data_IF_619525044777
#
_entry.id   IF_619525044777
#
_cell.length_a   1.000
_cell.length_b   1.000
_cell.length_c   1.000
_cell.angle_alpha   90.00
_cell.angle_beta   90.00
_cell.angle_gamma   90.00
#
_symmetry.space_group_name_H-M   'P 1'
#
loop_
_entity.id
_entity.type
_entity.pdbx_description
1 polymer ?
#
# COMPACT_ATOMS: atom_id res chain seq x y z
N UNK A 1 -13.57 5.30 4.91
CA UNK A 1 -11.98 5.09 4.68
C UNK A 1 -11.11 5.34 6.54
N UNK A 2 -10.29 4.35 6.60
CA UNK A 2 -9.79 4.65 7.90
C UNK A 2 -8.91 5.54 8.13
N UNK A 3 -8.48 5.91 9.31
CA UNK A 3 -8.48 7.36 9.73
C UNK A 3 -7.54 7.87 9.35
N UNK A 4 -7.01 9.16 8.73
CA UNK A 4 -5.67 9.34 7.98
C UNK A 4 -4.26 9.25 9.26
N UNK A 5 -3.27 9.17 8.28
CA UNK A 5 -2.09 9.37 9.95
C UNK A 5 -1.43 10.01 8.21
N UNK A 6 -0.26 11.06 8.87
CA UNK A 6 0.23 12.17 8.45
C UNK A 6 1.60 11.31 7.82
N UNK A 7 2.00 10.44 8.20
CA UNK A 7 3.05 9.58 7.45
C UNK A 7 3.04 8.12 7.48
N UNK A 8 3.25 7.50 6.54
CA UNK A 8 3.01 5.87 6.83
C UNK A 8 4.29 5.29 7.27
N UNK A 9 4.26 5.16 8.22
CA UNK A 9 5.44 4.38 9.37
C UNK A 9 6.11 2.98 8.50
N UNK A 10 7.47 2.85 7.96
CA UNK A 10 7.70 1.65 6.94
C UNK A 10 7.49 0.02 8.07
N UNK A 11 8.04 0.31 9.39
CA UNK A 11 7.51 -0.61 10.37
C UNK A 11 6.10 -0.82 10.37
N UNK A 12 5.12 -0.36 10.36
CA UNK A 12 3.51 -0.43 10.39
C UNK A 12 3.49 -1.19 9.19
N UNK A 13 3.93 -0.67 7.92
CA UNK A 13 3.11 -1.53 6.57
C UNK A 13 3.81 -2.52 6.74
N UNK A 14 5.07 -2.95 6.80
CA UNK A 14 5.84 -4.15 6.86
C UNK A 14 5.23 -5.02 7.34
N UNK A 15 4.40 -5.33 8.23
CA UNK A 15 3.45 -6.28 9.13
C UNK A 15 1.90 -6.40 7.69
N UNK A 16 2.07 -6.02 6.78
CA UNK A 16 1.30 -6.03 5.65
C UNK A 16 1.76 -6.94 4.68
N UNK A 17 3.12 -7.22 4.90
CA UNK A 17 3.84 -7.95 3.56
C UNK A 17 3.19 -9.43 3.56
N UNK A 18 3.04 -9.69 2.21
CA UNK A 18 2.32 -11.09 1.79
C UNK A 18 1.16 -11.19 2.44
N UNK A 19 0.57 -9.94 2.45
CA UNK A 19 -1.08 -9.86 2.95
C UNK A 19 -2.01 -9.17 2.14
N UNK A 20 -3.57 -9.51 1.72
CA UNK A 20 -3.95 -8.26 0.88
C UNK A 20 -4.33 -7.28 1.74
N UNK A 21 -4.07 -6.07 1.06
CA UNK A 21 -3.56 -4.53 1.61
C UNK A 21 -4.64 -3.74 0.61
N UNK A 22 -5.54 -3.28 1.30
CA UNK A 22 -6.23 -2.17 0.71
C UNK A 22 -5.65 -1.19 1.15
N UNK A 23 -5.09 0.34 -0.23
CA UNK A 23 -4.91 1.10 -0.13
C UNK A 23 -4.98 2.31 -0.72
N UNK A 24 -5.30 3.66 0.43
CA UNK A 24 -5.79 4.96 -0.07
C UNK A 24 -4.56 5.89 0.15
N UNK A 25 -4.64 6.17 -1.87
CA UNK A 25 -3.34 6.97 -1.98
C UNK A 25 -4.07 8.88 -2.35
N UNK A 26 -2.75 9.82 -1.60
CA UNK A 26 -3.51 10.77 -1.53
C UNK A 26 -3.94 12.23 -2.47
N UNK A 27 -3.73 11.11 -3.88
CA UNK A 27 -4.78 11.50 -4.81
C UNK A 27 -6.04 11.06 -5.22
N UNK A 28 -6.23 10.61 -4.05
CA UNK A 28 -7.65 9.88 -4.21
C UNK A 28 -8.11 8.70 -4.77
N UNK A 29 -6.86 7.82 -5.25
CA UNK A 29 -6.55 6.62 -5.43
C UNK A 29 -6.88 5.32 -4.86
N UNK A 30 -8.15 4.40 -4.89
CA UNK A 30 -7.57 3.27 -3.54
C UNK A 30 -8.00 2.02 -4.79
N UNK A 31 -7.04 0.98 -3.95
CA UNK A 31 -6.99 -0.75 -4.71
C UNK A 31 -6.77 -1.42 -3.98
N UNK A 32 -6.50 -2.56 -4.23
CA UNK A 32 -5.63 -3.76 -3.75
C UNK A 32 -4.48 -3.89 -4.08
N UNK A 33 -3.67 -4.24 -3.13
CA UNK A 33 -2.63 -4.52 -3.28
C UNK A 33 -1.57 -5.57 -2.35
N UNK A 34 -0.70 -6.02 -3.23
CA UNK A 34 -0.18 -7.39 -2.48
C UNK A 34 1.19 -7.27 -1.91
N UNK A 35 1.80 -6.85 -1.17
CA UNK A 35 2.89 -6.03 -1.04
C UNK A 35 4.43 -7.48 -0.80
N UNK A 36 5.51 -7.43 -1.77
CA UNK A 36 5.67 -8.33 -1.20
C UNK A 36 7.18 -7.85 -0.72
N UNK A 37 7.67 -6.52 -0.92
CA UNK A 37 8.84 -5.74 -0.25
C UNK A 37 8.27 -4.56 0.52
N UNK A 38 9.22 -4.36 1.30
CA UNK A 38 8.92 -2.78 2.16
C UNK A 38 9.95 -2.20 2.18
N UNK A 39 10.30 -1.32 1.58
CA UNK A 39 11.74 -0.16 1.78
C UNK A 39 11.71 0.59 2.67
N UNK A 40 12.72 1.32 2.91
CA UNK A 40 12.63 2.63 3.77
C UNK A 40 12.06 3.88 3.31
N UNK A 41 11.56 3.91 2.22
CA UNK A 41 10.74 4.82 1.52
C UNK A 41 9.88 4.52 0.38
N UNK A 42 9.63 3.19 0.24
CA UNK A 42 8.71 2.95 -0.81
C UNK A 42 8.32 1.34 -0.21
N UNK A 43 7.01 0.74 -1.06
CA UNK A 43 6.68 -0.56 -1.00
C UNK A 43 6.84 -1.11 -2.46
N UNK A 44 7.18 -2.44 -2.83
CA UNK A 44 6.57 -2.79 -4.00
C UNK A 44 5.78 -4.06 -3.43
N UNK A 45 5.17 -4.63 -4.38
CA UNK A 45 4.29 -6.10 -4.75
C UNK A 45 3.49 -5.83 -6.24
N UNK A 46 2.30 -6.29 -5.66
CA UNK A 46 1.28 -6.52 -6.97
C UNK A 46 -0.22 -5.91 -7.07
N UNK A 47 -0.44 -4.81 -7.46
CA UNK A 47 -1.74 -3.77 -7.87
C UNK A 47 -2.58 -4.61 -8.68
N UNK A 48 -3.78 -5.15 -7.63
CA UNK A 48 -5.28 -4.99 -8.67
C UNK A 48 -5.55 -3.97 -9.13
N UNK A 49 -5.59 -4.41 -10.91
CA UNK A 49 -6.28 -3.56 -12.17
C UNK A 49 -8.06 -3.86 -12.32
N UNK A 50 -8.39 -4.37 -11.25
CA UNK A 50 -9.74 -4.57 -11.76
C UNK A 50 -9.94 -6.01 -12.13
N UNK A 51 -9.16 -6.69 -12.94
CA UNK A 51 -9.10 -8.25 -13.45
C UNK A 51 -7.38 -8.83 -14.06
N UNK A 52 -6.46 -7.72 -13.64
CA UNK A 52 -5.38 -8.89 -13.26
C UNK A 52 -4.76 -8.00 -12.29
N UNK A 53 -3.31 -8.41 -11.79
CA UNK A 53 -2.26 -8.13 -11.16
C UNK A 53 -1.16 -7.87 -11.68
N UNK A 54 -0.46 -6.60 -11.48
CA UNK A 54 0.66 -6.20 -11.96
C UNK A 54 1.46 -5.53 -10.89
N UNK A 55 2.52 -5.63 -11.46
CA UNK A 55 3.94 -5.19 -10.19
C UNK A 55 3.70 -3.70 -10.42
N UNK A 56 3.88 -3.57 -9.30
CA UNK A 56 3.37 -1.82 -8.60
C UNK A 56 4.76 -1.22 -7.93
N UNK A 57 4.98 -0.15 -8.36
CA UNK A 57 5.97 0.41 -6.68
C UNK A 57 5.39 1.43 -6.21
N UNK A 58 5.27 2.04 -5.18
CA UNK A 58 4.75 3.06 -4.63
C UNK A 58 5.47 3.90 -3.70
N UNK A 59 5.86 4.94 -3.59
CA UNK A 59 6.09 5.94 -2.65
C UNK A 59 5.44 5.86 -1.11
N UNK A 60 5.75 5.79 -0.09
CA UNK A 60 5.12 5.53 1.32
C UNK A 60 4.68 6.94 1.25
N UNK A 61 5.15 8.04 0.93
CA UNK A 61 4.89 9.40 1.26
C UNK A 61 3.50 9.69 0.25
N UNK A 62 3.38 8.92 -0.69
CA UNK A 62 2.23 8.88 -1.35
C UNK A 62 0.67 8.12 -0.98
N UNK A 63 1.02 7.09 0.01
CA UNK A 63 0.14 6.61 1.41
C UNK A 63 -0.50 7.36 1.88
N UNK A 64 -2.10 7.77 2.00
CA UNK A 64 -2.80 8.46 2.96
C UNK A 64 -3.04 7.62 3.62
N UNK A 65 -3.74 6.39 3.84
CA UNK A 65 -4.16 4.99 4.32
C UNK A 65 -3.92 3.85 3.90
N UNK A 66 -4.20 2.42 4.71
CA UNK A 66 -4.23 1.09 4.34
C UNK A 66 -4.39 0.28 5.55
N UNK A 67 -4.98 -0.51 4.86
CA UNK A 67 -5.47 -1.97 5.72
C UNK A 67 -5.33 -3.43 5.16
N UNK A 68 -4.75 -4.21 5.93
CA UNK A 68 -4.17 -5.28 5.72
C UNK A 68 -5.39 -6.44 6.52
N UNK A 69 -5.06 -7.37 5.86
CA UNK A 69 -6.40 -8.11 6.18
C UNK A 69 -5.55 -10.40 6.04
#
# INVERSE_FOLDING_TARGET
MPATTFAIDPGGIRRCLFRNTYIWLNNGEQFWFYPVFVGRNSIAGFRWFGFFWAYFGIDLNRISSFTCF
#
